data_IF_407205257029
#
_entry.id   IF_407205257029
#
_cell.length_a   1.000
_cell.length_b   1.000
_cell.length_c   1.000
_cell.angle_alpha   90.00
_cell.angle_beta   90.00
_cell.angle_gamma   90.00
#
_symmetry.space_group_name_H-M   'P 1'
#
loop_
_entity.id
_entity.type
_entity.pdbx_description
1 polymer ?
#
# COMPACT_ATOMS: atom_id res chain seq x y z
N UNK A 1 10.16 -4.68 6.25
CA UNK A 1 10.41 -3.59 5.32
C UNK A 1 9.49 -3.04 5.17
N UNK A 2 9.62 -1.50 5.06
CA UNK A 2 7.77 -0.73 4.69
C UNK A 2 7.92 0.18 3.98
N UNK A 3 7.00 0.36 3.09
CA UNK A 3 6.29 1.25 2.26
C UNK A 3 5.19 2.61 2.65
N UNK A 4 5.92 3.74 2.02
CA UNK A 4 5.14 4.60 2.19
C UNK A 4 4.34 4.75 1.15
N UNK A 5 2.63 4.80 1.46
CA UNK A 5 1.74 4.86 -0.05
C UNK A 5 1.39 6.09 0.20
N UNK A 6 1.38 6.92 -1.12
CA UNK A 6 0.26 8.19 -1.13
C UNK A 6 -0.55 8.42 -1.95
N UNK A 7 -1.58 8.72 -1.98
CA UNK A 7 -3.01 9.07 -3.19
C UNK A 7 -2.68 10.73 -3.07
N UNK A 8 -2.31 11.10 -4.20
CA UNK A 8 -2.52 12.66 -4.81
C UNK A 8 -3.90 13.04 -5.32
N UNK A 9 -4.30 14.43 -5.61
CA UNK A 9 -5.80 14.95 -6.45
C UNK A 9 -4.89 14.42 -7.75
N UNK A 10 -5.10 14.43 -8.86
CA UNK A 10 -4.45 13.88 -9.81
C UNK A 10 -4.15 15.49 -10.66
N UNK A 11 -5.00 16.97 -10.07
CA UNK A 11 -4.19 18.60 -10.26
C UNK A 11 -2.87 18.15 -9.49
N UNK A 12 -2.66 17.80 -8.57
CA UNK A 12 -1.45 18.33 -7.50
C UNK A 12 0.28 18.01 -7.83
N UNK A 13 0.89 18.43 -7.58
CA UNK A 13 2.55 17.57 -8.36
C UNK A 13 3.17 17.44 -6.79
N UNK A 14 2.99 16.14 -6.07
CA UNK A 14 3.97 16.52 -5.41
C UNK A 14 5.44 16.91 -5.10
N UNK A 15 5.64 18.07 -4.01
CA UNK A 15 7.17 17.85 -3.64
C UNK A 15 7.79 16.86 -3.79
N UNK A 16 8.15 15.81 -4.41
CA UNK A 16 9.26 15.22 -4.84
C UNK A 16 10.92 15.32 -4.58
N UNK A 17 10.77 15.71 -3.28
CA UNK A 17 12.31 15.90 -3.08
C UNK A 17 12.90 14.26 -2.68
N UNK A 18 13.34 13.86 -3.92
CA UNK A 18 14.22 12.81 -3.95
C UNK A 18 13.66 11.78 -4.41
N UNK A 19 14.66 11.15 -5.36
CA UNK A 19 14.44 9.57 -5.72
C UNK A 19 13.79 8.35 -5.15
N UNK A 20 12.98 8.93 -4.20
CA UNK A 20 12.55 7.59 -3.51
C UNK A 20 10.94 7.27 -3.40
N UNK A 21 10.61 7.68 -4.21
CA UNK A 21 8.69 7.79 -4.56
C UNK A 21 8.60 7.42 -6.29
N UNK A 22 8.15 6.43 -6.20
CA UNK A 22 7.59 6.11 -7.71
C UNK A 22 6.19 6.26 -8.26
N UNK A 23 5.64 6.91 -8.94
CA UNK A 23 4.46 6.90 -9.39
C UNK A 23 3.79 5.48 -9.93
N UNK A 24 2.97 5.07 -9.53
CA UNK A 24 2.25 3.74 -10.09
C UNK A 24 0.80 3.90 -10.17
N UNK A 25 0.40 2.98 -11.03
CA UNK A 25 -0.77 2.97 -11.63
C UNK A 25 -1.56 1.99 -10.78
N UNK A 26 -2.68 1.55 -10.36
CA UNK A 26 -3.70 0.23 -9.87
C UNK A 26 -3.38 -0.64 -10.52
N UNK A 27 -2.81 -0.64 -11.50
CA UNK A 27 -2.28 -1.93 -12.44
C UNK A 27 -0.83 -2.50 -13.00
N UNK A 28 0.06 -1.23 -12.70
CA UNK A 28 1.26 -1.60 -12.51
C UNK A 28 2.41 -1.21 -11.68
N UNK A 29 2.03 -1.71 -10.22
CA UNK A 29 2.54 -1.72 -8.82
C UNK A 29 4.12 -2.87 -9.20
N UNK A 30 5.06 -1.76 -8.83
CA UNK A 30 6.78 -2.34 -9.28
C UNK A 30 6.59 -3.86 -7.89
N UNK A 31 5.89 -5.09 -8.28
CA UNK A 31 6.11 -6.15 -8.76
C UNK A 31 7.65 -6.51 -7.85
N UNK A 32 8.57 -5.94 -8.24
CA UNK A 32 9.50 -6.27 -7.64
C UNK A 32 10.32 -6.50 -6.39
N UNK A 33 9.13 -5.57 -5.47
CA UNK A 33 9.31 -5.08 -4.38
C UNK A 33 8.51 -5.68 -3.27
N UNK A 34 7.09 -5.32 -3.66
CA UNK A 34 6.19 -5.56 -3.16
C UNK A 34 5.14 -7.30 -3.20
N UNK A 35 4.70 -7.44 -1.76
CA UNK A 35 3.71 -8.97 -2.33
C UNK A 35 2.54 -8.69 -2.58
N UNK A 36 2.01 -9.95 -2.78
CA UNK A 36 0.56 -9.71 -3.71
C UNK A 36 -0.55 -9.30 -2.58
N UNK A 37 -0.30 -9.65 -1.30
CA UNK A 37 -0.65 -9.01 0.04
C UNK A 37 -0.81 -7.14 -0.02
N UNK A 38 0.67 -6.72 -0.30
CA UNK A 38 0.73 -5.30 -0.71
C UNK A 38 0.04 -4.67 -1.81
N UNK A 39 -0.37 -5.27 -3.11
CA UNK A 39 -0.77 -5.04 -3.91
C UNK A 39 -2.27 -5.56 -3.73
N UNK A 40 -2.77 -6.18 -3.11
CA UNK A 40 -4.34 -6.20 -2.86
C UNK A 40 -4.40 -4.84 -1.87
N UNK A 41 -3.78 -4.76 -0.84
CA UNK A 41 -4.01 -3.21 0.02
C UNK A 41 -4.21 -2.38 -0.63
N UNK A 42 -2.53 -2.20 -1.42
CA UNK A 42 -2.64 -1.00 -2.20
C UNK A 42 -4.16 -0.64 -3.00
N UNK A 43 -4.35 -1.31 -3.67
CA UNK A 43 -5.98 -1.73 -4.62
C UNK A 43 -6.89 -1.65 -3.72
N UNK A 44 -6.97 -1.92 -2.63
CA UNK A 44 -7.95 -1.72 -1.35
C UNK A 44 -7.99 0.44 -1.39
N UNK A 45 -6.92 0.67 -0.62
CA UNK A 45 -6.39 2.07 -0.13
C UNK A 45 -6.43 3.01 -1.55
N UNK A 46 -6.34 2.85 -2.49
CA UNK A 46 -6.33 3.68 -3.79
C UNK A 46 -8.11 3.93 -3.85
N UNK A 47 -8.70 2.58 -4.19
CA UNK A 47 -10.25 3.28 -4.04
C UNK A 47 -10.84 4.17 -2.73
N UNK A 48 -10.89 3.45 -1.76
CA UNK A 48 -10.75 4.27 -0.30
C UNK A 48 -10.76 5.71 -0.52
N UNK A 49 -9.44 5.91 -0.77
CA UNK A 49 -8.95 6.99 -0.88
C UNK A 49 -9.52 8.30 -2.11
N UNK A 50 -9.42 7.38 -3.01
CA UNK A 50 -10.24 8.47 -4.19
C UNK A 50 -11.94 8.68 -3.52
N UNK A 51 -12.53 8.21 -3.06
CA UNK A 51 -13.56 8.59 -3.18
C UNK A 51 -13.34 9.73 -1.87
N UNK A 52 -12.55 9.71 -0.90
CA UNK A 52 -11.98 10.34 0.16
C UNK A 52 -11.38 12.00 -0.06
N UNK A 53 -11.25 11.88 -1.93
CA UNK A 53 -10.40 12.67 -2.36
C UNK A 53 -11.63 13.59 -2.98
N UNK A 54 -12.93 12.44 -3.87
CA UNK A 54 -14.23 12.99 -4.98
C UNK A 54 -13.07 13.01 -5.96
N UNK A 55 -12.11 12.96 -6.53
CA UNK A 55 -11.16 13.08 -7.86
C UNK A 55 -10.73 11.79 -8.32
N UNK A 56 -10.03 11.76 -9.27
CA UNK A 56 -9.40 11.39 -10.19
C UNK A 56 -7.48 11.29 -9.29
N UNK A 57 -6.91 10.44 -8.51
CA UNK A 57 -6.05 10.61 -7.93
C UNK A 57 -4.93 9.44 -8.41
N UNK A 58 -3.75 10.09 -8.26
CA UNK A 58 -2.60 9.64 -8.82
C UNK A 58 -1.92 8.87 -7.20
N UNK A 59 -1.19 7.74 -7.70
CA UNK A 59 -0.51 6.88 -6.27
C UNK A 59 0.65 7.05 -6.63
N UNK A 60 1.72 7.12 -5.21
CA UNK A 60 3.22 6.76 -5.48
C UNK A 60 3.45 6.23 -4.05
N UNK A 61 4.55 5.43 -4.30
CA UNK A 61 4.78 4.27 -3.87
C UNK A 61 6.26 4.53 -3.12
N UNK A 62 6.81 4.53 -2.17
CA UNK A 62 8.41 4.59 -1.70
C UNK A 62 8.51 3.67 -0.60
N UNK A 63 9.69 3.08 -0.74
CA UNK A 63 10.24 2.14 0.45
C UNK A 63 11.34 2.41 0.95
N UNK A 64 10.92 1.90 2.16
CA UNK A 64 12.13 1.92 3.50
C UNK A 64 12.15 0.86 4.70
N UNK A 65 13.78 0.93 4.74
CA UNK A 65 13.96 -0.13 6.09
C UNK A 65 13.26 -0.24 7.06
N UNK A 66 12.69 1.03 7.94
CA UNK A 66 12.06 0.73 9.05
C UNK A 66 11.24 1.86 8.67
N UNK A 67 10.11 1.35 10.05
CA UNK A 67 8.75 2.39 10.31
C UNK A 67 9.05 3.49 10.41
N UNK A 68 10.32 4.26 11.11
CA UNK A 68 10.96 5.36 11.64
C UNK A 68 11.01 6.61 10.43
N UNK A 69 11.60 5.63 9.37
CA UNK A 69 12.30 6.61 8.23
C UNK A 69 11.26 6.70 7.17
N UNK A 70 9.86 5.78 7.22
CA UNK A 70 8.79 5.72 6.57
C UNK A 70 7.94 6.81 7.04
N UNK A 71 7.63 7.24 8.99
CA UNK A 71 7.13 8.44 9.03
C UNK A 71 8.30 9.55 9.06
N UNK A 72 9.16 9.83 9.01
CA UNK A 72 9.82 11.06 9.13
C UNK A 72 9.65 11.35 7.75
N UNK A 73 9.89 10.54 6.14
CA UNK A 73 9.53 10.79 5.36
C UNK A 73 7.97 11.63 4.86
N UNK A 74 7.02 10.91 5.68
CA UNK A 74 5.87 11.08 5.95
C UNK A 74 5.21 12.25 6.00
N UNK A 75 6.29 12.38 7.35
CA UNK A 75 5.96 13.89 8.00
C UNK A 75 6.74 15.34 7.42
N UNK A 76 7.69 14.99 6.48
CA UNK A 76 7.96 16.24 5.69
C UNK A 76 7.48 16.11 4.56
N UNK A 77 6.88 15.10 4.00
CA UNK A 77 5.88 15.66 2.53
C UNK A 77 4.64 16.31 3.15
N UNK A 78 4.35 15.49 4.05
CA UNK A 78 2.86 16.34 4.82
C UNK A 78 2.97 17.95 4.98
N UNK A 79 4.05 18.01 6.00
CA UNK A 79 5.05 19.62 6.18
C UNK A 79 4.67 20.48 4.56
N UNK A 80 5.53 19.92 3.76
CA UNK A 80 5.62 20.66 2.67
C UNK A 80 4.91 20.73 1.80
N UNK A 81 3.38 19.80 1.54
CA UNK A 81 2.06 19.83 0.95
C UNK A 81 1.35 20.91 2.35
N UNK A 82 1.11 21.21 3.50
CA UNK A 82 0.56 21.45 4.18
C UNK A 82 0.86 23.42 3.76
N UNK A 83 2.46 23.66 3.68
CA UNK A 83 2.65 24.85 3.52
C UNK A 83 2.45 25.71 1.98
N UNK A 84 2.19 24.28 1.22
CA UNK A 84 1.52 24.63 0.08
C UNK A 84 -0.22 24.97 -0.28
N UNK A 85 -0.46 24.84 0.81
CA UNK A 85 -1.97 24.52 0.81
C UNK A 85 -2.83 23.38 0.70
N UNK A 86 -2.03 22.67 -0.01
CA UNK A 86 -2.42 21.01 -0.43
C UNK A 86 -2.55 20.21 0.11
N UNK A 87 -2.73 20.40 1.72
CA UNK A 87 -2.51 19.17 2.70
C UNK A 87 -4.22 18.28 2.77
N UNK A 88 -5.11 18.47 2.11
CA UNK A 88 -6.31 18.11 1.97
C UNK A 88 -6.62 17.47 0.92
N UNK A 89 -5.93 17.61 -0.36
CA UNK A 89 -5.53 16.69 -1.46
C UNK A 89 -4.38 16.05 -1.49
N UNK A 90 -4.04 15.43 -0.50
CA UNK A 90 -3.22 14.23 -0.11
C UNK A 90 -3.71 12.70 0.53
N UNK A 91 -3.36 12.15 0.91
CA UNK A 91 -3.85 10.66 1.75
C UNK A 91 -2.53 9.99 1.95
N UNK A 92 -2.44 9.54 2.75
CA UNK A 92 -0.57 8.78 2.63
C UNK A 92 -0.76 8.53 4.20
N UNK A 93 0.00 6.86 3.80
CA UNK A 93 0.26 6.54 5.29
C UNK A 93 1.40 5.09 4.72
N UNK A 94 2.37 4.80 6.21
CA UNK A 94 2.75 4.22 6.30
C UNK A 94 2.81 2.54 6.52
N UNK A 95 3.12 1.78 5.51
CA UNK A 95 2.88 0.20 5.79
C UNK A 95 3.99 -1.09 6.13
N UNK A 96 3.38 -1.38 6.45
CA UNK A 96 4.64 -2.86 6.85
C UNK A 96 4.01 -3.55 5.92
N UNK A 97 5.23 -4.30 5.02
CA UNK A 97 4.91 -5.18 3.82
C UNK A 97 4.85 -6.72 4.51
N UNK A 98 4.13 -7.47 4.22
CA UNK A 98 3.97 -8.75 4.88
C UNK A 98 4.43 -9.85 3.66
N UNK A 99 4.56 -10.47 3.90
CA UNK A 99 4.77 -11.92 2.74
C UNK A 99 3.11 -12.67 2.88
N UNK A 100 2.80 -12.94 1.68
CA UNK A 100 1.50 -13.75 1.72
C UNK A 100 1.70 -14.68 2.45
N UNK A 101 0.12 -14.24 3.49
CA UNK A 101 0.52 -15.85 4.32
C UNK A 101 -0.57 -16.65 3.42
N UNK A 102 0.29 -18.02 2.87
CA UNK A 102 0.01 -19.26 2.32
C UNK A 102 -1.47 -19.53 3.77
N UNK A 103 -2.56 -19.21 3.05
CA UNK A 103 -3.95 -19.90 3.84
C UNK A 103 -3.07 -21.25 3.33
N UNK A 104 -3.06 -21.86 4.26
CA UNK A 104 -2.96 -23.47 4.76
C UNK A 104 -4.41 -23.58 4.43
N UNK A 105 -4.71 -24.02 3.62
CA UNK A 105 -5.57 -25.00 2.80
C UNK A 105 -5.77 -26.37 4.64
N UNK A 106 -6.78 -26.14 5.04
CA UNK A 106 -6.68 -26.94 6.57
C UNK A 106 -6.91 -27.84 5.29
N UNK A 107 -6.69 -29.36 5.48
CA UNK A 107 -6.45 -30.25 5.21
C UNK A 107 -7.59 -31.16 5.32
N UNK A 108 -8.78 -31.10 4.50
CA UNK A 108 -9.48 -32.34 4.91
C UNK A 108 -8.94 -33.63 5.38
N UNK A 109 -8.71 -33.23 7.05
CA UNK A 109 -9.20 -34.51 8.21
C UNK A 109 -10.34 -35.13 7.64
N UNK A 110 -10.82 -35.70 6.63
CA UNK A 110 -11.69 -36.52 6.64
C UNK A 110 -10.75 -38.16 6.81
N UNK A 111 -10.89 -37.93 8.05
CA UNK A 111 -10.85 -39.35 8.81
C UNK A 111 -11.64 -40.53 8.01
N UNK A 112 -10.57 -41.00 6.57
CA UNK A 112 -11.68 -42.36 5.97
C UNK A 112 -11.34 -43.40 7.06
N UNK A 113 -12.20 -43.76 8.69
CA UNK A 113 -12.01 -44.99 8.65
C UNK A 113 -12.85 -46.29 7.97
N UNK A 114 -11.59 -46.62 7.31
CA UNK A 114 -11.95 -48.09 6.74
C UNK A 114 -12.59 -49.10 7.62
N UNK A 115 -13.51 -50.15 7.19
CA UNK A 115 -13.58 -51.63 7.06
C UNK A 115 -13.09 -51.70 8.35
N UNK A 116 -14.79 -53.16 8.27
CA UNK A 116 -14.44 -54.30 8.72
C UNK A 116 -15.31 -54.76 9.59
N UNK A 117 -16.11 -55.92 9.87
CA UNK A 117 -16.56 -56.71 9.26
C UNK A 117 -17.67 -57.71 9.75
N UNK A 118 -18.36 -58.39 8.93
CA UNK A 118 -19.44 -59.31 9.77
C UNK A 118 -20.44 -59.35 10.70
#
# INVERSE_FOLDING_TARGET
MYYLLIAVAATVVLPTTGEKLETVTSDGLPHAVLTDYDERRIAYKAREWSDDLGEETRLHVGVFDNLESCKSYRADLRLALRDAKLADRIRSNCFESRPEVETRTAGDDEEANGEGAD
#
